data_IF_322470347267
#
_entry.id   IF_322470347267
#
_cell.length_a   1.000
_cell.length_b   1.000
_cell.length_c   1.000
_cell.angle_alpha   90.00
_cell.angle_beta   90.00
_cell.angle_gamma   90.00
#
_symmetry.space_group_name_H-M   'P 1'
#
loop_
_entity.id
_entity.type
_entity.pdbx_description
1 polymer ?
#
# COMPACT_ATOMS: atom_id res chain seq x y z
N UNK A 1 4.02 -3.52 -9.86
CA UNK A 1 3.09 -3.24 -10.11
C UNK A 1 2.03 -2.35 -9.26
N UNK A 2 2.09 -2.51 -7.66
CA UNK A 2 1.21 -2.08 -6.86
C UNK A 2 -0.13 -2.21 -7.32
N UNK A 3 -0.79 -3.01 -7.44
CA UNK A 3 -2.02 -3.14 -6.95
C UNK A 3 -2.77 -3.51 -5.72
N UNK A 4 -3.65 -3.10 -5.04
CA UNK A 4 -4.40 -3.47 -4.01
C UNK A 4 -3.50 -4.36 -3.30
N UNK A 5 -3.82 -5.75 -3.78
CA UNK A 5 -2.91 -7.05 -2.96
C UNK A 5 -1.49 -6.52 -2.60
N UNK A 6 -0.77 -6.03 -3.53
CA UNK A 6 1.18 -6.60 -3.11
C UNK A 6 1.01 -5.11 -2.63
N UNK A 7 0.21 -3.82 -2.46
CA UNK A 7 0.33 -2.85 -1.80
C UNK A 7 0.19 -2.62 -0.31
N UNK A 8 -0.77 -3.81 -0.11
CA UNK A 8 -1.48 -4.35 1.14
C UNK A 8 -0.45 -4.92 1.88
N UNK A 9 0.36 -6.58 1.04
CA UNK A 9 1.45 -7.38 1.36
C UNK A 9 2.87 -5.89 1.77
N UNK A 10 3.21 -5.28 0.60
CA UNK A 10 4.28 -4.10 1.09
C UNK A 10 4.22 -3.61 2.41
N UNK A 11 2.95 -2.76 2.55
CA UNK A 11 2.84 -2.23 3.78
C UNK A 11 2.89 -3.01 4.80
N UNK A 12 2.15 -4.18 4.83
CA UNK A 12 2.78 -5.34 6.29
C UNK A 12 4.05 -5.55 6.60
N UNK A 13 4.52 -5.62 5.41
CA UNK A 13 6.08 -5.55 5.64
C UNK A 13 7.01 -4.46 5.75
N UNK A 14 6.51 -3.69 5.80
CA UNK A 14 7.01 -2.24 6.57
C UNK A 14 8.44 -2.05 5.56
N UNK A 15 8.60 -2.10 4.00
CA UNK A 15 9.43 -2.23 3.55
C UNK A 15 9.10 -1.10 2.47
N UNK A 16 10.45 -0.02 1.74
CA UNK A 16 10.31 1.05 1.32
C UNK A 16 10.13 0.53 -0.60
N UNK A 17 9.40 0.82 -0.95
CA UNK A 17 9.03 0.32 -2.59
C UNK A 17 9.07 1.37 -3.74
N UNK A 18 9.05 1.00 -4.95
CA UNK A 18 9.49 1.36 -6.22
C UNK A 18 8.27 1.05 -7.30
N UNK A 19 7.26 1.72 -7.27
CA UNK A 19 5.66 1.52 -8.00
C UNK A 19 6.11 1.71 -9.65
N UNK A 20 5.99 0.56 -10.21
CA UNK A 20 6.41 0.57 -11.85
C UNK A 20 4.27 0.68 -12.13
N UNK A 21 3.24 1.22 -11.83
CA UNK A 21 2.00 0.64 -12.01
C UNK A 21 1.88 0.41 -13.72
N UNK A 22 0.98 -0.58 -14.33
CA UNK A 22 0.67 -0.83 -15.63
C UNK A 22 -0.55 -0.68 -15.72
N UNK A 23 -2.03 -0.98 -15.33
CA UNK A 23 -3.38 -0.28 -15.17
C UNK A 23 -4.31 -0.78 -14.34
N UNK A 24 -5.25 -0.46 -14.41
CA UNK A 24 -6.39 -0.41 -13.63
C UNK A 24 -6.10 0.30 -12.24
N UNK A 25 -6.21 -0.47 -11.17
CA UNK A 25 -5.90 0.37 -9.98
C UNK A 25 -4.74 0.88 -9.20
N UNK A 26 -3.82 0.24 -10.39
CA UNK A 26 -2.33 0.48 -10.32
C UNK A 26 -1.59 1.75 -9.85
N UNK A 27 -2.56 2.53 -10.26
CA UNK A 27 -1.47 4.47 -10.63
C UNK A 27 -2.11 4.91 -9.36
N UNK A 28 -3.60 4.92 -8.78
CA UNK A 28 -3.91 5.07 -7.25
C UNK A 28 -3.10 4.74 -6.30
N UNK A 29 -2.90 3.61 -5.82
CA UNK A 29 -2.60 2.74 -4.92
C UNK A 29 -1.02 3.60 -5.19
N UNK A 30 -0.07 3.12 -6.23
CA UNK A 30 1.29 4.28 -6.64
C UNK A 30 1.21 5.34 -6.19
N UNK A 31 0.77 6.48 -6.28
CA UNK A 31 0.31 7.63 -5.90
C UNK A 31 0.32 7.83 -4.32
N UNK A 32 -0.70 6.91 -4.27
CA UNK A 32 -0.81 6.95 -2.73
C UNK A 32 0.27 6.59 -1.72
N UNK A 33 1.37 5.46 -2.08
CA UNK A 33 2.05 5.25 -1.58
C UNK A 33 3.38 6.45 -1.64
N UNK A 34 3.29 6.82 -2.89
CA UNK A 34 3.96 8.14 -2.46
C UNK A 34 3.91 9.49 -1.97
N UNK A 35 2.38 9.67 -1.91
CA UNK A 35 2.12 10.94 -0.88
C UNK A 35 2.30 10.41 -0.05
N UNK A 36 1.78 9.50 1.03
CA UNK A 36 2.25 9.18 2.18
C UNK A 36 4.18 9.07 2.88
N UNK A 37 4.71 9.39 1.65
CA UNK A 37 6.36 8.96 1.76
C UNK A 37 6.57 7.61 2.09
N UNK A 38 6.21 6.99 1.68
CA UNK A 38 6.33 5.14 1.85
C UNK A 38 7.01 4.87 0.63
N UNK A 39 7.55 5.85 -0.72
CA UNK A 39 7.59 5.12 -1.85
C UNK A 39 8.84 5.94 -2.71
N UNK A 40 9.48 5.51 -3.44
CA UNK A 40 9.93 6.77 -4.61
C UNK A 40 9.21 7.05 -5.29
N UNK A 41 8.74 8.05 -6.09
CA UNK A 41 7.93 8.99 -7.10
C UNK A 41 7.76 7.51 -8.18
N UNK A 42 6.00 7.36 -8.88
CA UNK A 42 5.78 6.30 -9.35
C UNK A 42 6.58 6.20 -10.89
N UNK A 43 7.24 5.36 -11.29
CA UNK A 43 7.58 5.33 -12.66
C UNK A 43 6.85 4.90 -13.38
N UNK A 44 5.96 5.63 -14.65
CA UNK A 44 5.06 5.07 -15.47
C UNK A 44 6.00 3.95 -15.96
N UNK A 45 5.27 2.96 -16.37
CA UNK A 45 5.58 1.81 -17.06
C UNK A 45 6.38 2.61 -19.06
N UNK A 46 6.03 3.46 -19.62
CA UNK A 46 6.41 4.24 -20.72
C UNK A 46 7.77 4.99 -20.56
N UNK A 47 7.89 4.97 -19.33
CA UNK A 47 8.89 6.21 -19.20
C UNK A 47 9.55 5.38 -17.83
N UNK A 48 10.06 3.68 -18.05
CA UNK A 48 11.04 3.37 -17.27
C UNK A 48 11.94 3.22 -18.32
N UNK A 49 13.11 3.44 -17.63
CA UNK A 49 14.92 3.27 -18.22
C UNK A 49 15.63 2.62 -17.21
N UNK A 50 16.90 2.24 -17.62
CA UNK A 50 17.58 2.18 -16.39
C UNK A 50 18.23 3.28 -15.66
N UNK A 51 18.31 4.02 -15.87
CA UNK A 51 18.44 5.80 -15.51
C UNK A 51 17.04 5.84 -14.36
N UNK A 52 15.96 5.50 -14.95
CA UNK A 52 14.67 6.03 -14.00
C UNK A 52 14.82 5.00 -12.66
N UNK A 53 15.68 3.97 -12.98
CA UNK A 53 14.72 2.85 -11.78
C UNK A 53 16.41 2.75 -11.33
N UNK A 54 17.82 3.77 -11.44
CA UNK A 54 18.67 3.65 -11.05
C UNK A 54 18.53 4.52 -9.47
N UNK A 55 17.69 5.78 -10.54
CA UNK A 55 17.39 6.89 -9.37
C UNK A 55 16.41 6.83 -8.08
N UNK A 56 15.75 5.60 -8.69
CA UNK A 56 14.44 5.32 -7.60
C UNK A 56 15.58 4.46 -6.21
N UNK A 57 15.87 3.32 -6.71
CA UNK A 57 16.50 2.89 -5.58
C UNK A 57 17.41 3.64 -4.56
N UNK A 58 18.41 4.64 -5.57
CA UNK A 58 18.98 5.40 -4.32
C UNK A 58 18.33 6.21 -3.75
N UNK A 59 17.51 6.64 -4.41
CA UNK A 59 16.01 7.52 -3.83
C UNK A 59 15.50 7.20 -2.17
N UNK A 60 15.02 5.82 -2.48
CA UNK A 60 14.71 4.92 -1.51
C UNK A 60 15.71 4.12 -0.18
N UNK A 61 16.95 4.64 -0.83
CA UNK A 61 18.04 3.66 -0.25
C UNK A 61 18.72 5.26 0.28
N UNK A 62 18.92 5.96 0.07
CA UNK A 62 19.41 7.35 0.82
C UNK A 62 18.61 8.05 1.94
N UNK A 63 17.09 7.85 1.99
CA UNK A 63 16.45 8.47 2.70
C UNK A 63 15.76 7.86 3.75
N UNK A 64 15.96 7.89 4.97
CA UNK A 64 15.92 6.81 5.87
C UNK A 64 14.06 7.05 6.66
N UNK A 65 14.17 8.48 6.03
CA UNK A 65 12.46 8.84 6.55
C UNK A 65 11.62 7.91 6.21
N UNK A 66 11.68 7.47 4.93
CA UNK A 66 11.32 6.56 3.87
C UNK A 66 10.88 5.47 4.76
N UNK A 67 11.74 4.39 4.93
CA UNK A 67 11.62 3.30 5.90
C UNK A 67 11.26 3.70 7.52
N UNK A 68 11.25 4.40 7.73
CA UNK A 68 11.06 4.92 9.34
C UNK A 68 9.61 5.02 9.11
N UNK A 69 8.84 5.66 7.74
CA UNK A 69 6.98 6.01 7.71
C UNK A 69 6.63 4.52 7.62
N UNK A 70 7.28 3.61 6.43
CA UNK A 70 6.70 2.25 6.16
C UNK A 70 6.63 1.93 7.42
N UNK A 71 7.76 1.52 8.50
CA UNK A 71 7.56 0.90 9.63
C UNK A 71 6.51 1.27 10.50
N UNK A 72 6.12 2.71 10.80
CA UNK A 72 5.37 3.39 11.24
C UNK A 72 3.89 2.92 11.04
N UNK A 73 3.79 2.79 9.80
CA UNK A 73 2.64 2.27 9.21
C UNK A 73 2.25 0.85 8.95
N UNK A 74 3.41 0.09 8.92
CA UNK A 74 3.46 -1.53 9.35
C UNK A 74 2.73 -1.18 10.78
N UNK A 75 3.28 -0.97 12.12
CA UNK A 75 2.97 -0.77 13.35
C UNK A 75 1.21 -0.47 13.40
N UNK A 76 0.80 0.67 12.47
CA UNK A 76 -0.50 0.86 12.60
C UNK A 76 -1.38 0.12 12.20
N UNK A 77 -0.85 -0.35 10.59
CA UNK A 77 -1.97 -1.84 10.78
C UNK A 77 -1.63 -2.58 11.70
N UNK A 78 -0.63 -3.35 12.25
CA UNK A 78 -0.42 -4.87 12.93
C UNK A 78 -1.54 -4.15 14.08
N UNK A 79 -1.69 -2.82 14.73
CA UNK A 79 -2.89 -2.69 15.95
C UNK A 79 -3.81 -2.40 15.36
N UNK A 80 -4.33 -2.89 13.87
CA UNK A 80 -5.41 -2.92 13.62
C UNK A 80 -6.61 -4.46 13.53
N UNK A 81 -7.60 -4.32 14.54
CA UNK A 81 -8.46 -6.13 14.19
C UNK A 81 -9.18 -6.11 12.68
N UNK A 82 -8.77 -5.28 11.90
CA UNK A 82 -9.93 -5.26 10.84
C UNK A 82 -10.47 -6.30 10.41
N UNK A 83 -10.22 -7.89 9.98
CA UNK A 83 -11.23 -8.67 9.73
C UNK A 83 -12.20 -9.44 11.29
N UNK A 84 -11.61 -8.94 12.24
CA UNK A 84 -12.87 -9.21 13.46
C UNK A 84 -13.80 -8.18 13.40
N UNK A 85 -13.52 -6.92 13.20
CA UNK A 85 -14.27 -5.68 13.10
C UNK A 85 -15.47 -5.85 11.96
N UNK A 86 -14.98 -6.25 10.73
CA UNK A 86 -15.79 -6.81 9.59
C UNK A 86 -16.84 -7.95 9.52
N UNK A 87 -16.52 -8.95 10.67
CA UNK A 87 -17.24 -10.03 10.77
C UNK A 87 -18.53 -9.75 11.39
N UNK A 88 -17.69 -8.86 12.81
CA UNK A 88 -18.70 -8.39 13.49
C UNK A 88 -19.97 -7.10 12.91
N UNK A 89 -19.29 -6.43 12.48
CA UNK A 89 -20.07 -5.25 11.51
C UNK A 89 -21.47 -6.53 10.26
N UNK A 90 -20.73 -7.50 9.58
CA UNK A 90 -21.57 -8.01 8.62
C UNK A 90 -22.42 -8.68 9.90
N UNK A 91 -22.34 -9.65 10.48
CA UNK A 91 -23.35 -10.10 11.41
C UNK A 91 -24.34 -9.60 12.44
N UNK A 92 -23.97 -7.86 12.77
CA UNK A 92 -24.40 -7.22 13.09
C UNK A 92 -25.61 -6.98 11.98
N UNK A 93 -25.28 -6.67 10.63
CA UNK A 93 -26.45 -6.36 9.59
C UNK A 93 -27.12 -7.22 9.31
N UNK A 94 -26.40 -8.43 9.58
CA UNK A 94 -27.43 -9.76 8.91
C UNK A 94 -28.59 -9.76 10.40
N UNK A 95 -27.88 -9.43 11.69
CA UNK A 95 -29.04 -10.28 12.72
C UNK A 95 -29.93 -8.92 12.47
N UNK A 96 -29.90 -7.87 12.08
CA UNK A 96 -30.65 -6.85 12.55
C UNK A 96 -32.26 -6.67 10.90
N UNK A 97 -31.48 -6.83 9.97
CA UNK A 97 -32.12 -6.92 8.41
C UNK A 97 -32.86 -8.15 7.64
N UNK A 98 -32.37 -9.71 8.54
CA UNK A 98 -32.67 -11.01 7.91
C UNK A 98 -33.37 -11.75 9.16
N UNK A 99 -34.72 -11.21 9.96
CA UNK A 99 -35.20 -11.46 10.66
C UNK A 99 -35.50 -12.97 9.24
N UNK A 100 -35.88 -14.58 10.10
CA UNK A 100 -36.61 -15.80 9.45
C UNK A 100 -37.30 -15.44 8.55
N UNK A 101 -37.56 -16.00 7.87
CA UNK A 101 -38.52 -16.49 7.25
C UNK A 101 -39.06 -17.81 7.72
#
# INVERSE_FOLDING_TARGET
HCGAGTTASGLRAGVPTIPIPFFADQPFWANKMYDLGLSAKPILRKNLSVDSLINSIDYVTKHNFIKENCLHIKEKINQEDGVDLAVKKINKFFRANIKST
#
